data_IF_428647954548
#
_entry.id   IF_428647954548
#
_cell.length_a   1.000
_cell.length_b   1.000
_cell.length_c   1.000
_cell.angle_alpha   90.00
_cell.angle_beta   90.00
_cell.angle_gamma   90.00
#
_symmetry.space_group_name_H-M   'P 1'
#
loop_
_entity.id
_entity.type
_entity.pdbx_description
1 polymer ?
#
# COMPACT_ATOMS: atom_id res chain seq x y z
N UNK A 1 6.52 -20.67 1.29
CA UNK A 1 6.82 -19.74 0.61
C UNK A 1 6.13 -19.10 0.66
N UNK A 2 6.79 -17.85 1.43
CA UNK A 2 6.28 -16.58 1.54
C UNK A 2 6.32 -15.87 0.30
N UNK A 3 5.44 -15.82 -0.55
CA UNK A 3 5.00 -15.23 -1.73
C UNK A 3 4.64 -13.78 -0.84
N UNK A 4 5.57 -13.15 -0.46
CA UNK A 4 5.39 -11.80 0.50
C UNK A 4 5.72 -10.44 -1.05
N UNK A 5 5.12 -9.52 -1.25
CA UNK A 5 5.31 -8.20 -1.92
C UNK A 5 6.87 -7.70 -0.83
N UNK A 6 7.73 -7.14 -1.79
CA UNK A 6 9.02 -6.56 -1.09
C UNK A 6 8.60 -4.98 -1.95
N UNK A 7 8.33 -4.32 -0.38
CA UNK A 7 8.21 -3.48 -0.88
C UNK A 7 9.70 -2.14 -0.95
N UNK A 8 10.13 -1.73 -1.68
CA UNK A 8 11.12 -0.51 -2.38
C UNK A 8 10.86 0.45 -1.48
N UNK A 9 11.31 0.52 0.09
CA UNK A 9 11.24 2.01 1.37
C UNK A 9 11.96 3.11 0.89
N UNK A 10 12.63 3.29 -0.32
CA UNK A 10 13.26 4.36 -0.52
C UNK A 10 12.50 4.88 -1.64
N UNK A 11 11.43 4.76 -2.35
CA UNK A 11 10.55 4.77 -3.60
C UNK A 11 9.46 5.23 -2.53
N UNK A 12 8.92 5.12 -0.99
CA UNK A 12 7.82 5.24 -0.85
C UNK A 12 8.01 6.98 -0.44
N UNK A 13 6.96 7.79 -0.86
CA UNK A 13 6.27 8.69 -1.07
C UNK A 13 5.22 9.06 -0.76
N UNK A 14 4.99 10.18 0.13
CA UNK A 14 3.68 10.74 0.80
C UNK A 14 3.14 11.94 -0.53
N UNK A 15 1.74 11.68 -1.04
CA UNK A 15 1.04 12.24 -1.75
C UNK A 15 0.04 12.40 -1.10
N UNK A 16 -0.02 13.63 -0.38
CA UNK A 16 -1.36 14.31 0.62
C UNK A 16 -2.06 15.23 0.24
N UNK A 17 -1.58 15.45 -1.35
CA UNK A 17 -2.69 16.05 -2.30
C UNK A 17 -3.49 14.89 -3.05
N UNK A 18 -3.51 13.74 -3.35
CA UNK A 18 -4.14 12.39 -3.44
C UNK A 18 -4.93 11.86 -2.05
N UNK A 19 -4.33 12.15 -1.07
CA UNK A 19 -4.63 11.34 0.12
C UNK A 19 -3.99 9.86 0.00
N UNK A 20 -2.95 9.83 -0.79
CA UNK A 20 -2.26 8.15 -0.83
C UNK A 20 -0.52 8.58 -0.09
N UNK A 21 -0.64 7.25 0.19
CA UNK A 21 1.18 6.48 0.16
C UNK A 21 1.33 6.12 -1.29
N UNK A 22 2.55 6.88 -2.02
CA UNK A 22 2.69 5.79 -3.31
C UNK A 22 4.32 5.45 -3.21
N UNK A 23 4.53 3.83 -3.64
CA UNK A 23 5.53 3.29 -3.53
C UNK A 23 5.60 2.41 -4.30
N UNK A 24 6.85 1.63 -5.07
CA UNK A 24 7.39 0.68 -6.06
C UNK A 24 7.14 -0.87 -5.21
N UNK A 25 6.64 -1.94 -5.45
CA UNK A 25 7.16 -3.36 -4.65
C UNK A 25 7.38 -4.20 -6.01
N UNK A 26 7.96 -5.11 -5.59
CA UNK A 26 8.32 -6.53 -6.32
C UNK A 26 7.64 -7.81 -5.61
N UNK A 27 6.67 -8.26 -6.60
CA UNK A 27 5.65 -9.21 -6.65
C UNK A 27 6.27 -10.66 -7.18
N UNK A 28 6.03 -11.27 -7.27
CA UNK A 28 6.72 -12.81 -7.99
C UNK A 28 8.08 -12.65 -9.58
N UNK A 29 8.43 -11.22 -9.14
CA UNK A 29 9.45 -11.23 -9.82
C UNK A 29 9.05 -9.71 -11.02
N UNK A 30 7.92 -9.52 -10.86
CA UNK A 30 7.62 -8.25 -11.52
C UNK A 30 7.26 -7.07 -10.16
N UNK A 31 8.11 -6.16 -11.05
CA UNK A 31 7.64 -4.50 -10.48
C UNK A 31 6.14 -3.75 -10.15
N UNK A 32 5.37 -3.34 -9.77
CA UNK A 32 4.08 -2.71 -9.51
C UNK A 32 4.28 -1.50 -8.40
N UNK A 33 3.82 -0.93 -9.70
CA UNK A 33 3.62 0.53 -8.89
C UNK A 33 2.15 0.39 -7.63
N UNK A 34 2.47 0.76 -6.27
CA UNK A 34 1.29 0.90 -5.80
C UNK A 34 0.90 2.30 -4.88
N UNK A 35 -0.10 2.48 -4.65
CA UNK A 35 -0.86 3.91 -4.26
C UNK A 35 -1.84 3.32 -2.80
N UNK A 36 -1.58 3.50 -1.85
CA UNK A 36 -2.22 3.26 -0.81
C UNK A 36 -3.21 4.41 -0.18
N UNK A 37 -4.70 4.63 -0.19
CA UNK A 37 -5.11 5.51 0.49
C UNK A 37 -5.16 5.95 1.52
N UNK A 38 -5.46 6.86 2.09
CA UNK A 38 -5.24 7.40 4.05
C UNK A 38 -6.09 6.19 4.29
N UNK A 39 -7.17 6.08 3.50
CA UNK A 39 -8.77 5.51 4.09
C UNK A 39 -8.15 3.88 4.73
N UNK A 40 -7.29 3.73 3.95
CA UNK A 40 -6.49 2.06 4.14
C UNK A 40 -5.51 2.42 5.40
N UNK A 41 -5.24 3.37 5.51
CA UNK A 41 -4.18 3.56 7.02
C UNK A 41 -5.21 4.24 8.18
N UNK A 42 -6.23 4.68 7.70
CA UNK A 42 -6.73 5.20 8.62
C UNK A 42 -7.88 4.11 9.45
N UNK A 43 -8.47 3.29 8.55
CA UNK A 43 -9.26 1.95 8.78
C UNK A 43 -8.10 1.30 9.68
N UNK A 44 -6.67 0.70 9.79
CA UNK A 44 -6.20 -0.17 10.79
C UNK A 44 -5.34 0.55 11.23
N UNK A 45 -4.99 2.39 11.61
CA UNK A 45 -4.69 2.98 12.82
C UNK A 45 -5.84 3.30 13.83
N UNK A 46 -7.30 3.45 13.17
CA UNK A 46 -8.41 3.96 13.71
C UNK A 46 -8.61 5.96 13.57
N UNK A 47 -7.32 6.10 13.22
CA UNK A 47 -6.98 8.32 13.19
C UNK A 47 -6.98 8.07 11.78
N UNK A 48 -6.63 9.63 11.84
CA UNK A 48 -6.68 10.41 9.86
C UNK A 48 -5.25 10.38 9.97
N UNK A 49 -4.10 10.17 9.11
CA UNK A 49 -3.28 10.01 8.57
C UNK A 49 -3.08 11.65 8.04
N UNK A 50 -2.15 12.10 8.51
CA UNK A 50 -2.14 13.95 8.56
C UNK A 50 -0.56 13.66 7.91
N UNK A 51 -0.21 14.23 8.45
CA UNK A 51 1.38 14.29 8.77
C UNK A 51 2.65 12.87 9.09
N UNK A 52 1.22 11.65 9.51
CA UNK A 52 2.37 10.68 10.08
C UNK A 52 2.18 9.67 8.68
N UNK A 53 1.80 9.56 7.66
CA UNK A 53 1.34 8.58 6.68
C UNK A 53 2.09 7.59 6.66
N UNK A 54 3.79 8.37 6.45
CA UNK A 54 4.54 7.18 6.22
C UNK A 54 5.02 6.69 7.48
N UNK A 55 4.67 6.83 8.73
CA UNK A 55 4.86 6.47 10.06
C UNK A 55 4.02 5.38 10.14
N UNK A 56 2.80 5.59 10.28
CA UNK A 56 1.44 4.54 9.68
C UNK A 56 1.61 3.35 9.04
N UNK A 57 2.39 4.05 7.58
CA UNK A 57 2.28 3.12 6.76
C UNK A 57 3.58 1.61 6.96
N UNK A 58 4.49 2.34 8.12
CA UNK A 58 5.65 1.38 8.33
C UNK A 58 5.12 0.60 8.96
N UNK A 59 4.60 1.53 10.26
CA UNK A 59 4.03 0.46 11.71
C UNK A 59 2.97 -0.66 11.10
N UNK A 60 2.08 -0.57 10.26
CA UNK A 60 0.97 -1.35 9.54
C UNK A 60 1.99 -2.24 8.37
N UNK A 61 2.62 -2.09 7.78
CA UNK A 61 3.53 -2.67 6.93
C UNK A 61 3.07 -4.05 6.32
N UNK A 62 3.20 -4.82 7.61
CA UNK A 62 2.56 -6.02 7.30
C UNK A 62 0.69 -6.31 6.92
N UNK A 63 0.01 -5.66 7.83
CA UNK A 63 -1.19 -5.37 7.47
C UNK A 63 -1.34 -4.85 5.29
N UNK A 64 -0.63 -3.94 5.14
CA UNK A 64 -0.77 -3.12 4.19
C UNK A 64 -0.07 -3.91 3.22
N UNK A 65 0.96 -4.90 3.17
CA UNK A 65 0.94 -6.25 2.29
C UNK A 65 -0.10 -6.70 1.87
N UNK A 66 -0.51 -7.38 2.81
CA UNK A 66 -1.35 -7.90 1.99
C UNK A 66 -2.56 -7.32 1.49
N UNK A 67 -3.03 -6.04 1.91
CA UNK A 67 -4.14 -5.47 1.51
C UNK A 67 -3.49 -5.45 -0.18
N UNK A 68 -2.21 -4.80 -0.63
CA UNK A 68 -1.37 -4.85 -1.70
C UNK A 68 -1.57 -6.45 -2.13
N UNK A 69 -1.21 -7.33 -1.99
CA UNK A 69 -1.64 -8.49 -2.62
C UNK A 69 -2.98 -8.89 -2.70
N UNK A 70 -4.01 -8.47 -1.84
CA UNK A 70 -5.45 -8.83 -2.58
C UNK A 70 -6.03 -7.94 -3.58
N UNK A 71 -5.34 -6.52 -3.58
CA UNK A 71 -5.42 -5.89 -4.80
C UNK A 71 -4.73 -6.28 -6.12
N UNK A 72 -3.83 -6.73 -5.75
CA UNK A 72 -3.16 -7.03 -7.11
C UNK A 72 -3.58 -8.75 -7.62
N UNK A 73 -4.30 -9.28 -6.71
CA UNK A 73 -5.44 -10.16 -7.36
C UNK A 73 -6.56 -9.56 -8.07
N UNK A 74 -7.22 -8.40 -7.82
CA UNK A 74 -7.99 -8.20 -8.33
C UNK A 74 -8.13 -7.41 -9.66
N UNK A 75 -6.28 -7.46 -9.77
CA UNK A 75 -6.23 -6.09 -10.66
C UNK A 75 -5.19 -6.38 -11.31
N UNK A 76 -4.77 -7.47 -11.46
CA UNK A 76 -3.33 -8.29 -12.24
C UNK A 76 -2.83 -7.14 -13.74
N UNK A 77 -3.51 -6.69 -14.05
CA UNK A 77 -2.96 -5.86 -15.17
C UNK A 77 -3.24 -4.60 -15.09
N UNK A 78 -3.11 -4.25 -13.71
CA UNK A 78 -3.09 -2.45 -13.95
C UNK A 78 -1.89 -2.05 -13.73
N UNK A 79 -1.05 -0.90 -14.10
CA UNK A 79 0.00 -0.32 -14.02
C UNK A 79 0.71 0.14 -12.86
N UNK A 80 -0.50 0.81 -12.05
CA UNK A 80 -0.34 1.19 -10.79
C UNK A 80 -2.12 0.30 -10.14
N UNK A 81 -1.36 -0.44 -9.14
CA UNK A 81 -2.90 -0.89 -7.74
C UNK A 81 -2.70 0.07 -7.19
N UNK A 82 -3.92 0.51 -7.03
CA UNK A 82 -4.56 1.48 -5.90
C UNK A 82 -5.51 0.42 -5.34
N UNK A 83 -4.95 0.77 -4.09
CA UNK A 83 -5.24 0.14 -2.68
C UNK A 83 -6.06 0.68 -1.54
N UNK A 84 -7.76 0.15 -1.62
CA UNK A 84 -8.34 1.22 -0.98
C UNK A 84 -9.11 0.19 0.78
N UNK A 85 -10.04 0.66 1.08
CA UNK A 85 -10.11 0.24 2.28
C UNK A 85 -11.35 -0.99 2.01
N UNK A 86 -11.81 -1.66 1.14
CA UNK A 86 -11.99 -2.85 0.08
C UNK A 86 -11.07 -3.99 -0.34
N UNK A 87 -9.91 -3.65 -0.06
CA UNK A 87 -8.66 -4.82 -0.22
C UNK A 87 -8.08 -4.78 1.00
N UNK A 88 -8.83 -4.28 2.60
CA UNK A 88 -8.29 -4.70 3.64
C UNK A 88 -8.63 -6.07 4.36
N UNK A 89 -10.09 -7.16 3.32
CA UNK A 89 -11.23 -7.92 3.84
C UNK A 89 -10.36 -9.30 3.21
#
# INVERSE_FOLDING_TARGET
MANSLEIDQSSVVDNDVEKQIEFTGEFDGDEYEFAVKYAVLKELSGDEPEDDGIELFNRFNDDIIDACLAAIERKPSATTVVVDENDLE
#
